data_IF_177346249031
#
_entry.id   IF_177346249031
#
_cell.length_a   1.000
_cell.length_b   1.000
_cell.length_c   1.000
_cell.angle_alpha   90.00
_cell.angle_beta   90.00
_cell.angle_gamma   90.00
#
_symmetry.space_group_name_H-M   'P 1'
#
loop_
_entity.id
_entity.type
_entity.pdbx_description
1 polymer ?
#
# COMPACT_ATOMS: atom_id res chain seq x y z
N UNK A 1 -24.81 2.61 -6.53
CA UNK A 1 -23.57 3.00 -6.48
C UNK A 1 -23.73 4.28 -6.08
N UNK A 2 -24.13 5.62 -6.36
CA UNK A 2 -24.92 7.40 -5.82
C UNK A 2 -24.94 6.96 -4.26
N UNK A 3 -25.10 5.18 -3.45
CA UNK A 3 -25.61 5.83 -2.08
C UNK A 3 -24.22 5.49 -1.36
N UNK A 4 -23.29 4.57 -2.26
CA UNK A 4 -22.10 3.67 -1.44
C UNK A 4 -21.08 4.45 -0.79
N UNK A 5 -20.84 5.52 -1.48
CA UNK A 5 -19.47 6.84 -0.53
C UNK A 5 -20.56 7.98 -0.15
N UNK A 6 -21.83 7.98 -0.34
CA UNK A 6 -22.06 8.75 0.93
C UNK A 6 -22.78 8.03 2.08
N UNK A 7 -22.91 7.21 1.99
CA UNK A 7 -23.08 5.85 3.14
C UNK A 7 -21.58 5.96 3.96
N UNK A 8 -21.04 5.90 3.51
CA UNK A 8 -19.42 5.30 3.99
C UNK A 8 -18.83 7.01 4.57
N UNK A 9 -19.10 8.53 3.35
CA UNK A 9 -18.99 9.20 4.13
C UNK A 9 -19.80 9.76 5.17
N UNK A 10 -20.64 9.53 5.62
CA UNK A 10 -21.99 9.52 6.81
C UNK A 10 -21.56 8.86 7.61
N UNK A 11 -21.37 7.46 7.71
CA UNK A 11 -20.51 6.48 8.66
C UNK A 11 -19.56 7.10 9.44
N UNK A 12 -18.62 7.43 8.52
CA UNK A 12 -17.21 8.07 9.07
C UNK A 12 -17.41 9.20 9.72
N UNK A 13 -18.75 10.19 9.20
CA UNK A 13 -18.94 11.88 9.28
C UNK A 13 -17.45 12.38 8.97
N UNK A 14 -17.26 11.88 7.75
CA UNK A 14 -16.42 13.08 6.84
C UNK A 14 -16.63 13.49 5.25
N UNK A 15 -16.15 14.20 4.58
CA UNK A 15 -16.31 14.89 3.62
C UNK A 15 -14.76 14.02 2.47
N UNK A 16 -15.21 13.12 1.79
CA UNK A 16 -14.20 12.15 0.67
C UNK A 16 -13.55 13.42 -0.41
N UNK A 17 -12.89 13.11 -0.94
CA UNK A 17 -11.75 13.85 -2.05
C UNK A 17 -13.13 13.55 -3.12
N UNK A 18 -13.19 14.38 -4.16
CA UNK A 18 -14.37 14.85 -5.33
C UNK A 18 -14.01 13.86 -5.94
N UNK A 19 -12.44 13.42 -6.51
CA UNK A 19 -11.56 12.84 -7.40
C UNK A 19 -12.30 11.04 -6.91
N UNK A 20 -12.04 10.65 -6.04
CA UNK A 20 -12.30 9.30 -5.59
C UNK A 20 -14.23 9.62 -5.53
N UNK A 21 -14.82 10.17 -5.38
CA UNK A 21 -16.39 10.00 -5.86
C UNK A 21 -16.56 10.04 -7.34
N UNK A 22 -15.70 10.66 -7.94
CA UNK A 22 -15.84 10.63 -9.74
C UNK A 22 -15.53 9.59 -10.38
N UNK A 23 -14.26 8.84 -9.75
CA UNK A 23 -13.42 7.67 -10.25
C UNK A 23 -15.06 6.34 -10.09
N UNK A 24 -15.60 6.61 -8.98
CA UNK A 24 -16.87 5.46 -9.28
C UNK A 24 -17.79 6.11 -9.42
N UNK A 25 -18.09 6.80 -9.89
CA UNK A 25 -18.91 7.70 -11.09
C UNK A 25 -18.65 7.09 -12.69
N UNK A 26 -17.61 6.55 -12.89
CA UNK A 26 -16.94 6.52 -14.66
C UNK A 26 -17.88 5.07 -15.08
N UNK A 27 -18.24 5.78 -15.80
CA UNK A 27 -19.43 5.19 -16.61
C UNK A 27 -19.11 3.57 -17.12
N UNK A 28 -17.57 3.58 -17.78
CA UNK A 28 -17.53 2.42 -18.32
C UNK A 28 -17.27 1.33 -17.26
N UNK A 29 -16.57 2.03 -16.05
CA UNK A 29 -16.33 1.04 -14.86
C UNK A 29 -17.88 0.14 -14.26
N UNK A 30 -18.69 1.06 -14.25
CA UNK A 30 -20.33 1.00 -14.09
C UNK A 30 -20.48 -0.12 -15.19
N UNK A 31 -20.75 -0.37 -16.40
CA UNK A 31 -21.01 -0.93 -17.02
C UNK A 31 -20.32 -2.55 -17.06
N UNK A 32 -18.97 -2.43 -16.61
CA UNK A 32 -18.16 -3.54 -16.36
C UNK A 32 -17.81 -4.44 -15.67
N UNK A 33 -17.88 -3.53 -14.10
CA UNK A 33 -18.39 -4.34 -12.91
C UNK A 33 -18.04 -5.54 -12.47
N UNK A 34 -19.46 -6.13 -13.30
CA UNK A 34 -19.66 -7.57 -12.87
C UNK A 34 -19.23 -8.88 -13.99
N UNK A 35 -18.11 -8.33 -14.89
CA UNK A 35 -17.49 -8.39 -15.52
C UNK A 35 -16.05 -9.36 -15.32
N UNK A 36 -15.83 -8.37 -14.21
CA UNK A 36 -14.33 -8.47 -13.27
C UNK A 36 -14.15 -9.57 -12.22
N UNK A 37 -12.64 -9.99 -12.47
CA UNK A 37 -13.13 -11.18 -11.05
C UNK A 37 -13.16 -10.74 -9.93
N UNK A 38 -12.46 -9.42 -9.73
CA UNK A 38 -12.37 -8.36 -8.28
C UNK A 38 -13.60 -7.52 -8.61
N UNK A 39 -14.59 -7.89 -7.28
CA UNK A 39 -15.74 -7.50 -7.59
C UNK A 39 -16.36 -6.44 -6.39
N UNK A 40 -16.82 -5.30 -6.67
CA UNK A 40 -17.10 -4.69 -5.50
C UNK A 40 -18.71 -4.63 -4.48
N UNK A 41 -18.00 -4.56 -3.23
CA UNK A 41 -18.64 -4.97 -2.07
C UNK A 41 -20.07 -3.85 -2.38
N UNK A 42 -21.23 -4.55 -1.47
CA UNK A 42 -22.34 -3.38 -1.38
C UNK A 42 -22.03 -2.29 0.49
N UNK A 43 -22.39 -1.58 0.68
CA UNK A 43 -22.46 -1.23 1.95
C UNK A 43 -22.46 -1.86 2.83
N UNK A 44 -23.75 -3.21 2.41
CA UNK A 44 -23.80 -3.87 3.85
C UNK A 44 -22.75 -5.29 4.11
N UNK A 45 -22.59 -5.74 3.05
CA UNK A 45 -20.69 -6.49 2.82
C UNK A 45 -19.90 -5.69 3.24
N UNK A 46 -19.36 -4.28 2.76
CA UNK A 46 -18.04 -3.34 2.86
C UNK A 46 -18.09 -3.28 4.29
N UNK A 47 -19.25 -3.35 4.95
CA UNK A 47 -19.23 -2.73 6.73
C UNK A 47 -19.47 -3.90 7.25
N UNK A 48 -19.85 -5.18 7.41
CA UNK A 48 -19.74 -6.30 7.53
C UNK A 48 -18.18 -6.61 7.76
N UNK A 49 -17.33 -6.61 6.63
CA UNK A 49 -16.27 -7.03 6.76
C UNK A 49 -15.05 -5.53 7.41
N UNK A 50 -15.64 -4.60 7.27
CA UNK A 50 -15.30 -3.45 8.09
C UNK A 50 -15.30 -3.79 9.53
N UNK A 51 -16.38 -3.83 9.95
CA UNK A 51 -16.34 -4.48 11.42
C UNK A 51 -16.11 -5.64 12.12
N UNK A 52 -15.22 -6.46 10.73
CA UNK A 52 -14.62 -7.61 11.87
C UNK A 52 -13.07 -7.07 11.92
N UNK A 53 -12.47 -6.65 10.29
CA UNK A 53 -11.36 -6.09 10.79
C UNK A 53 -10.71 -4.65 11.30
N UNK A 54 -11.75 -3.82 11.50
CA UNK A 54 -11.53 -2.89 12.77
C UNK A 54 -11.32 -3.30 13.73
N UNK A 55 -11.34 -4.23 14.53
CA UNK A 55 -10.94 -5.07 15.73
C UNK A 55 -9.28 -4.46 15.85
N UNK A 56 -8.51 -4.50 14.39
CA UNK A 56 -7.48 -4.58 14.34
C UNK A 56 -7.28 -3.22 13.93
N UNK A 57 -6.48 -2.65 14.99
CA UNK A 57 -5.43 -1.18 15.58
C UNK A 57 -4.91 -0.72 13.91
N UNK A 58 -4.24 -1.77 13.38
CA UNK A 58 -3.66 -1.33 12.11
C UNK A 58 -4.44 -1.18 11.02
N UNK A 59 -5.52 -1.63 10.87
CA UNK A 59 -7.03 -1.68 9.88
C UNK A 59 -7.68 -0.66 9.84
N UNK A 60 -7.55 0.05 11.07
CA UNK A 60 -8.54 1.20 11.46
C UNK A 60 -9.15 2.26 10.53
N UNK A 61 -7.74 2.91 9.48
CA UNK A 61 -7.58 3.85 8.71
C UNK A 61 -8.43 3.36 7.27
N UNK A 62 -8.81 2.42 7.07
CA UNK A 62 -8.80 1.52 5.61
C UNK A 62 -10.11 0.79 6.00
N UNK A 63 -10.95 1.47 4.68
CA UNK A 63 -12.17 0.45 4.35
C UNK A 63 -12.08 -0.16 2.96
N UNK A 64 -12.74 -1.19 3.48
CA UNK A 64 -12.80 -2.58 2.72
C UNK A 64 -13.91 -2.38 1.65
N UNK A 65 -13.24 -2.58 -0.12
CA UNK A 65 -14.21 -1.92 -1.16
C UNK A 65 -14.54 -3.05 -2.08
N UNK A 66 -13.51 -3.81 -1.94
CA UNK A 66 -13.31 -4.85 -3.25
C UNK A 66 -13.51 -5.87 -2.83
N UNK A 67 -13.29 -7.37 -3.22
CA UNK A 67 -13.02 -8.98 -3.04
C UNK A 67 -12.99 -9.27 -3.96
N UNK A 68 -12.03 -10.92 -3.98
CA UNK A 68 -11.71 -12.00 -4.85
C UNK A 68 -13.04 -12.46 -4.17
N UNK A 69 -13.84 -12.54 -4.24
CA UNK A 69 -14.35 -13.79 -2.91
C UNK A 69 -14.11 -14.48 -2.22
N UNK A 70 -12.38 -14.83 -2.11
CA UNK A 70 -11.37 -15.61 -0.87
C UNK A 70 -11.29 -14.97 -0.21
N UNK A 71 -11.49 -13.85 0.66
CA UNK A 71 -10.96 -13.75 1.64
C UNK A 71 -9.94 -12.61 1.38
N UNK A 72 -9.89 -12.02 0.27
CA UNK A 72 -9.25 -10.75 0.34
C UNK A 72 -9.89 -9.88 -0.38
N UNK A 73 -9.30 -8.18 0.16
CA UNK A 73 -9.79 -7.39 -0.12
C UNK A 73 -8.95 -6.15 -0.52
N UNK A 74 -9.54 -5.37 -1.29
CA UNK A 74 -8.90 -4.03 -1.78
C UNK A 74 -9.53 -2.65 -0.78
N UNK A 75 -9.10 -2.39 0.04
CA UNK A 75 -9.00 -0.91 0.77
C UNK A 75 -8.84 0.20 0.67
N UNK A 76 -9.71 1.20 1.13
CA UNK A 76 -9.03 2.69 0.68
C UNK A 76 -8.91 3.16 2.01
N UNK A 77 -7.97 3.69 1.91
CA UNK A 77 -7.51 4.97 3.05
C UNK A 77 -8.56 6.14 3.08
N UNK A 78 -9.12 5.82 4.54
CA UNK A 78 -10.20 6.92 4.64
C UNK A 78 -9.58 8.45 5.33
N UNK A 79 -9.04 7.36 6.57
CA UNK A 79 -8.25 8.64 7.19
C UNK A 79 -7.09 8.53 7.40
N UNK A 80 -6.55 9.71 8.11
CA UNK A 80 -4.83 9.97 7.69
C UNK A 80 -4.31 10.48 7.01
N UNK A 81 -2.64 10.12 6.72
CA UNK A 81 -2.05 11.24 5.72
C UNK A 81 -2.05 9.99 4.44
N UNK A 82 -2.87 9.36 4.59
CA UNK A 82 -3.03 8.16 3.19
C UNK A 82 -3.94 7.91 2.54
N UNK A 83 -4.84 8.78 2.88
CA UNK A 83 -6.38 9.55 2.24
C UNK A 83 -6.52 9.33 1.06
N UNK A 84 -7.15 8.39 0.32
CA UNK A 84 -7.57 8.01 -0.90
C UNK A 84 -6.69 7.09 -1.94
N UNK A 85 -5.41 6.47 -0.99
CA UNK A 85 -4.96 5.97 -1.63
C UNK A 85 -4.99 4.35 -1.08
N UNK A 86 -4.86 3.21 -1.69
CA UNK A 86 -5.58 2.02 -2.08
C UNK A 86 -4.57 1.36 -1.91
N UNK A 87 -4.94 -0.31 -0.63
CA UNK A 87 -3.98 -0.96 -0.21
C UNK A 87 -4.81 -2.28 -0.63
N UNK A 88 -3.53 -3.10 -0.16
CA UNK A 88 -4.58 -4.69 -0.47
C UNK A 88 -4.33 -5.11 0.58
N UNK A 89 -5.58 -5.82 1.60
CA UNK A 89 -5.87 -6.27 2.74
C UNK A 89 -5.53 -7.75 2.13
N UNK A 90 -4.58 -8.16 2.87
CA UNK A 90 -4.32 -10.15 2.63
C UNK A 90 -4.54 -10.48 3.81
N UNK A 91 -5.35 -11.58 3.82
CA UNK A 91 -5.73 -12.41 5.14
C UNK A 91 -4.86 -13.48 5.67
N UNK A 92 -3.76 -13.62 5.02
CA UNK A 92 -2.91 -14.52 5.37
C UNK A 92 -1.77 -13.81 6.33
N UNK A 93 -0.94 -12.51 5.45
CA UNK A 93 0.17 -11.29 6.15
C UNK A 93 -0.40 -10.08 5.85
N UNK A 94 -0.44 -9.16 6.71
CA UNK A 94 -1.36 -7.91 6.96
C UNK A 94 0.12 -7.11 6.41
N UNK A 95 -0.06 -6.22 4.91
CA UNK A 95 0.90 -5.26 4.50
C UNK A 95 0.00 -4.42 4.02
N UNK A 96 -0.64 -3.11 4.60
CA UNK A 96 -1.34 -2.20 3.94
C UNK A 96 -0.93 -1.20 3.09
N UNK A 97 0.41 -1.48 2.86
CA UNK A 97 1.04 -0.21 2.18
C UNK A 97 0.57 -0.12 1.13
N UNK A 98 0.50 1.57 0.29
CA UNK A 98 -0.34 1.52 -0.72
C UNK A 98 0.19 0.73 -1.95
N UNK A 99 -0.83 0.11 -3.05
CA UNK A 99 -0.59 -0.21 -3.73
C UNK A 99 -0.97 0.84 -4.81
N UNK A 100 -1.89 1.51 -4.83
CA UNK A 100 -2.18 2.48 -5.94
C UNK A 100 -2.24 3.94 -5.28
N UNK A 101 -2.00 5.05 -6.15
CA UNK A 101 -2.08 5.97 -5.77
C UNK A 101 -3.65 6.95 -5.38
N UNK A 102 -4.52 6.12 -6.19
CA UNK A 102 -5.76 6.80 -6.01
C UNK A 102 -6.85 5.84 -6.81
N UNK A 103 -7.98 5.53 -6.21
CA UNK A 103 -9.05 4.51 -7.01
C UNK A 103 -9.06 5.05 -8.74
N UNK A 104 -9.00 5.66 -9.01
CA UNK A 104 -8.89 5.91 -10.61
C UNK A 104 -7.86 5.10 -11.11
N UNK A 105 -6.98 4.79 -10.66
CA UNK A 105 -5.92 3.87 -11.07
C UNK A 105 -5.90 2.46 -11.01
N UNK A 106 -6.56 2.14 -9.69
CA UNK A 106 -7.10 1.11 -9.38
C UNK A 106 -8.08 0.67 -10.68
N UNK A 107 -9.19 1.59 -10.86
CA UNK A 107 -10.14 1.47 -11.95
C UNK A 107 -9.48 1.13 -12.82
N UNK A 108 -8.79 1.50 -13.71
CA UNK A 108 -8.33 1.32 -15.01
C UNK A 108 -7.56 0.17 -15.01
N UNK A 109 -6.64 0.13 -13.78
CA UNK A 109 -6.03 -1.22 -13.59
C UNK A 109 -7.09 -2.59 -14.28
N UNK A 110 -8.24 -2.57 -13.30
CA UNK A 110 -9.22 -3.37 -13.41
C UNK A 110 -9.53 -3.68 -14.94
N UNK A 111 -9.95 -1.99 -15.54
CA UNK A 111 -11.11 -2.39 -16.81
C UNK A 111 -9.61 -2.95 -18.01
N UNK A 112 -8.35 -2.98 -17.59
CA UNK A 112 -6.86 -3.28 -18.50
C UNK A 112 -7.08 -5.12 -18.25
N UNK A 113 -7.29 -5.08 -16.86
CA UNK A 113 -7.10 -6.76 -16.44
C UNK A 113 -8.21 -7.38 -15.80
N UNK A 114 -9.94 -7.46 -16.73
CA UNK A 114 -10.76 -7.73 -15.99
C UNK A 114 -10.44 -9.10 -15.45
N UNK A 115 -9.64 -10.33 -16.41
CA UNK A 115 -9.70 -11.76 -15.88
C UNK A 115 -8.26 -12.20 -15.27
N UNK A 116 -7.62 -10.97 -14.66
CA UNK A 116 -6.42 -11.11 -13.56
C UNK A 116 -6.71 -10.93 -12.38
N UNK A 117 -6.15 -12.29 -11.88
CA UNK A 117 -6.46 -12.87 -10.34
C UNK A 117 -5.64 -11.10 -9.36
N UNK A 118 -6.48 -11.21 -8.17
CA UNK A 118 -6.16 -10.20 -7.26
C UNK A 118 -4.40 -10.16 -7.16
N UNK A 119 -3.50 -11.60 -7.07
CA UNK A 119 -1.98 -11.36 -6.71
C UNK A 119 -1.33 -10.56 -8.09
N UNK A 120 -1.79 -11.19 -9.19
CA UNK A 120 -1.39 -10.44 -10.63
C UNK A 120 -1.44 -9.54 -11.10
N UNK A 121 -2.07 -8.54 -10.53
CA UNK A 121 -2.68 -7.21 -10.65
C UNK A 121 -1.35 -5.96 -11.01
N UNK A 122 -1.32 -5.62 -12.16
CA UNK A 122 -0.35 -4.49 -11.89
C UNK A 122 -0.25 -3.66 -10.98
N UNK A 123 0.87 -3.35 -10.21
CA UNK A 123 1.31 -2.65 -8.83
C UNK A 123 1.63 -1.58 -9.45
N UNK A 124 0.94 0.01 -8.57
CA UNK A 124 1.65 0.96 -9.23
C UNK A 124 2.84 1.82 -8.10
N UNK A 125 2.64 1.16 -6.96
CA UNK A 125 4.03 0.82 -5.77
C UNK A 125 4.56 -0.58 -5.48
N UNK A 126 5.79 -0.29 -5.33
CA UNK A 126 6.78 0.85 -5.69
C UNK A 126 6.88 1.17 -6.97
N UNK A 127 7.09 1.71 -7.23
CA UNK A 127 7.16 2.31 -8.47
C UNK A 127 8.45 1.63 -9.27
N UNK A 128 8.45 1.17 -9.92
CA UNK A 128 9.49 0.33 -10.40
C UNK A 128 10.59 1.21 -11.43
N UNK A 129 10.00 2.47 -11.97
CA UNK A 129 10.92 3.70 -12.34
C UNK A 129 10.35 4.80 -12.03
N UNK A 130 11.24 5.91 -12.24
CA UNK A 130 11.25 7.06 -11.86
C UNK A 130 9.55 7.49 -12.55
N UNK A 131 8.59 7.87 -11.29
CA UNK A 131 7.49 8.82 -11.25
C UNK A 131 7.67 10.11 -12.17
N UNK A 132 7.38 10.36 -13.60
CA UNK A 132 7.26 11.55 -14.18
C UNK A 132 6.31 12.72 -13.89
N UNK A 133 5.07 11.91 -13.39
CA UNK A 133 4.54 12.74 -12.82
C UNK A 133 4.33 13.68 -11.65
N UNK A 134 4.91 14.75 -12.01
CA UNK A 134 5.47 15.75 -10.75
C UNK A 134 4.34 15.94 -9.43
N UNK A 135 2.99 15.63 -9.50
CA UNK A 135 2.03 16.20 -9.04
C UNK A 135 2.04 15.03 -7.81
N UNK A 136 2.07 14.07 -8.69
CA UNK A 136 2.26 12.67 -7.63
C UNK A 136 3.18 12.62 -6.55
N UNK A 137 4.04 12.47 -7.46
CA UNK A 137 5.42 12.63 -6.94
C UNK A 137 5.74 13.85 -5.54
N UNK A 138 4.90 14.88 -5.80
CA UNK A 138 4.85 16.09 -4.65
C UNK A 138 4.43 15.90 -3.47
N UNK A 139 2.81 15.09 -3.54
CA UNK A 139 1.85 14.31 -3.02
C UNK A 139 2.01 13.32 -2.23
N UNK A 140 3.08 12.47 -2.91
CA UNK A 140 3.73 11.14 -2.05
C UNK A 140 5.13 11.79 -1.50
N UNK A 141 5.66 12.30 -1.61
CA UNK A 141 6.83 12.71 -1.15
C UNK A 141 6.00 14.10 0.50
N UNK A 142 4.99 14.58 0.81
CA UNK A 142 3.80 15.16 1.43
C UNK A 142 3.44 14.02 2.33
N UNK A 143 2.80 13.02 1.91
CA UNK A 143 2.10 12.35 2.57
C UNK A 143 3.56 11.39 3.60
N UNK A 144 4.66 11.24 3.01
CA UNK A 144 6.13 10.50 3.85
C UNK A 144 6.10 11.36 5.07
N UNK A 145 6.22 13.11 4.60
CA UNK A 145 6.26 13.75 5.85
C UNK A 145 5.42 13.65 6.83
N UNK A 146 4.31 13.84 6.62
CA UNK A 146 3.58 13.59 7.58
C UNK A 146 3.83 12.13 8.45
N UNK A 147 3.49 10.99 7.55
CA UNK A 147 4.12 9.73 8.14
C UNK A 147 5.13 9.78 9.22
N UNK A 148 5.90 10.24 8.54
CA UNK A 148 7.61 10.61 9.76
C UNK A 148 7.21 11.30 10.67
N UNK A 149 5.60 12.39 10.84
CA UNK A 149 6.00 12.82 11.79
C UNK A 149 4.96 12.36 12.98
N UNK A 150 3.72 11.42 12.74
CA UNK A 150 3.54 10.50 13.13
C UNK A 150 4.38 9.74 13.80
N UNK A 151 5.25 9.14 13.49
CA UNK A 151 6.28 8.46 13.98
C UNK A 151 7.49 8.87 14.83
N UNK A 152 6.65 9.70 15.61
CA UNK A 152 7.69 10.81 16.51
C UNK A 152 6.78 10.70 17.44
N UNK A 153 5.54 10.25 17.80
CA UNK A 153 4.46 9.21 18.61
C UNK A 153 5.34 8.76 20.02
N UNK A 154 5.46 8.77 20.88
CA UNK A 154 6.08 7.85 21.70
C UNK A 154 5.19 6.89 22.01
N UNK A 155 3.65 7.03 21.88
CA UNK A 155 3.07 6.32 22.54
C UNK A 155 1.81 5.50 21.08
N UNK A 156 2.68 5.66 20.11
CA UNK A 156 2.15 5.18 18.89
C UNK A 156 2.33 3.51 19.10
N UNK A 157 1.78 2.63 18.73
CA UNK A 157 1.30 1.04 18.54
C UNK A 157 2.26 0.41 17.91
N UNK A 158 3.01 -0.31 18.11
CA UNK A 158 4.04 -0.80 17.45
C UNK A 158 3.46 -1.46 15.93
N UNK A 159 2.47 -1.97 15.79
CA UNK A 159 2.08 -2.73 14.33
C UNK A 159 1.25 -1.65 13.60
N UNK A 160 0.72 -0.45 14.20
CA UNK A 160 0.75 0.94 13.40
C UNK A 160 1.97 1.75 12.89
N UNK A 161 2.62 1.25 14.00
CA UNK A 161 4.23 1.89 13.21
C UNK A 161 4.92 1.44 12.31
N UNK A 162 4.76 0.52 12.38
CA UNK A 162 5.30 -1.00 10.94
C UNK A 162 4.40 -0.42 10.04
N UNK A 163 2.82 -0.37 10.02
CA UNK A 163 2.51 -0.03 8.73
C UNK A 163 2.90 0.99 8.26
N UNK A 164 3.27 2.35 8.68
CA UNK A 164 3.66 3.57 8.48
C UNK A 164 5.02 3.48 7.54
N UNK A 165 6.04 3.02 8.46
CA UNK A 165 7.38 2.37 8.04
C UNK A 165 7.29 1.62 6.47
N UNK A 166 6.58 0.98 6.07
CA UNK A 166 6.24 -0.13 5.04
C UNK A 166 5.27 0.91 3.96
N UNK A 167 4.11 1.60 4.51
CA UNK A 167 3.68 2.98 3.31
C UNK A 167 4.97 4.06 3.29
N UNK A 168 5.82 4.37 3.92
CA UNK A 168 6.84 5.06 3.72
C UNK A 168 7.73 4.64 2.46
N UNK A 169 8.32 2.91 2.76
CA UNK A 169 8.99 2.53 1.69
C UNK A 169 8.62 2.46 0.75
N UNK A 170 7.23 1.86 0.42
CA UNK A 170 6.35 1.98 -0.80
C UNK A 170 6.21 3.54 -1.44
N UNK A 171 5.99 4.56 -0.91
CA UNK A 171 5.94 5.59 -0.88
C UNK A 171 6.68 6.36 -1.67
N UNK A 172 8.16 5.65 -1.16
CA UNK A 172 9.88 6.41 -1.51
C UNK A 172 10.05 6.29 -3.05
N UNK A 173 10.18 7.36 -3.63
CA UNK A 173 10.64 7.54 -5.10
C UNK A 173 11.66 7.40 -5.08
N UNK A 174 12.37 6.32 -6.32
CA UNK A 174 13.78 5.84 -6.68
C UNK A 174 14.85 7.08 -6.09
N UNK A 175 14.70 8.11 -6.81
CA UNK A 175 15.87 9.11 -6.08
C UNK A 175 15.97 9.55 -4.91
N UNK A 176 15.32 8.83 -3.84
CA UNK A 176 15.51 8.76 -2.08
C UNK A 176 15.74 7.92 -1.92
N UNK A 177 15.70 6.54 -2.47
CA UNK A 177 15.97 5.54 -2.07
C UNK A 177 16.86 5.04 -0.60
N UNK A 178 17.87 6.42 -0.86
CA UNK A 178 19.01 6.28 0.43
C UNK A 178 18.35 6.63 1.83
N UNK A 179 17.25 7.23 1.76
CA UNK A 179 16.11 7.53 2.97
C UNK A 179 16.15 5.75 3.41
N UNK A 180 16.14 5.08 2.83
CA UNK A 180 15.68 3.59 3.15
C UNK A 180 16.51 2.94 4.36
N UNK A 181 17.81 3.39 3.77
CA UNK A 181 19.16 2.95 4.32
C UNK A 181 19.02 2.61 5.61
N UNK A 182 18.38 3.68 6.60
CA UNK A 182 18.64 3.58 8.12
C UNK A 182 17.58 2.25 8.74
N UNK A 183 16.29 1.97 7.83
CA UNK A 183 15.53 0.92 8.52
C UNK A 183 15.70 -0.61 8.06
N UNK A 184 17.56 -0.56 7.19
CA UNK A 184 18.27 -2.11 7.33
C UNK A 184 18.84 -1.82 9.13
N UNK A 185 18.79 -1.25 9.92
CA UNK A 185 19.25 -1.12 11.45
C UNK A 185 17.78 -1.51 11.87
N UNK A 186 16.89 -1.50 11.90
CA UNK A 186 15.25 -1.47 12.69
C UNK A 186 15.22 -2.88 13.10
N UNK A 187 15.00 -2.74 14.44
CA UNK A 187 14.58 -4.02 15.84
C UNK A 187 13.90 -4.36 15.31
N UNK A 188 12.69 -4.15 14.74
CA UNK A 188 11.47 -5.04 14.07
C UNK A 188 12.22 -5.57 13.04
N UNK A 189 12.05 -7.27 12.93
CA UNK A 189 12.62 -8.27 11.00
C UNK A 189 11.64 -7.93 10.82
N UNK A 190 10.24 -7.03 10.61
CA UNK A 190 9.43 -7.15 9.31
C UNK A 190 9.80 -5.84 8.64
N UNK A 191 9.96 -4.70 9.37
CA UNK A 191 10.46 -3.25 9.01
C UNK A 191 12.37 -3.87 8.23
N UNK A 192 13.24 -4.30 9.04
CA UNK A 192 14.17 -4.93 8.50
C UNK A 192 14.10 -5.77 6.87
N UNK A 193 13.56 -6.77 7.24
CA UNK A 193 12.87 -6.90 5.50
C UNK A 193 12.77 -6.51 4.63
N UNK A 194 11.58 -5.82 4.94
CA UNK A 194 10.74 -4.90 3.93
C UNK A 194 11.82 -4.05 3.36
N UNK A 195 12.57 -3.00 3.99
CA UNK A 195 13.35 -2.07 3.85
C UNK A 195 14.59 -2.90 2.48
N UNK A 196 15.15 -3.95 2.70
CA UNK A 196 15.83 -5.09 2.38
C UNK A 196 15.23 -5.25 0.94
N UNK A 197 13.64 -5.45 0.88
CA UNK A 197 13.20 -6.02 -0.80
C UNK A 197 12.65 -4.94 -1.73
N UNK A 198 12.52 -3.38 -0.70
CA UNK A 198 12.44 -2.01 -1.52
C UNK A 198 13.54 -2.14 -1.99
N UNK A 199 14.85 -2.17 -1.29
CA UNK A 199 16.22 -1.97 -2.10
C UNK A 199 16.56 -2.82 -2.94
N UNK A 200 16.56 -4.22 -2.96
CA UNK A 200 16.55 -5.32 -4.45
C UNK A 200 15.69 -4.87 -5.26
N UNK A 201 14.11 -4.32 -5.42
CA UNK A 201 13.33 -4.19 -6.41
C UNK A 201 13.98 -3.37 -7.06
N UNK A 202 14.39 -2.33 -6.52
CA UNK A 202 15.01 -1.11 -7.42
C UNK A 202 16.56 -1.27 -7.59
N UNK A 203 17.03 -2.40 -7.41
CA UNK A 203 18.77 -2.98 -7.26
C UNK A 203 19.87 -1.81 -7.06
N UNK A 204 19.08 -1.29 -6.11
CA UNK A 204 20.08 -0.02 -5.28
C UNK A 204 21.33 -0.39 -5.02
N UNK A 205 21.74 -0.28 -5.74
CA UNK A 205 23.82 -0.49 -5.77
C UNK A 205 24.31 0.14 -4.48
N UNK A 206 23.66 1.27 -4.14
CA UNK A 206 24.61 1.83 -3.04
C UNK A 206 24.68 0.71 -1.29
N UNK A 207 23.13 0.04 -1.51
CA UNK A 207 22.85 -0.79 -0.40
C UNK A 207 24.07 -1.85 -0.81
N UNK A 208 24.71 -2.25 -1.23
CA UNK A 208 25.21 -3.80 -1.28
C UNK A 208 26.40 -4.01 -0.49
N UNK A 209 26.94 -3.35 0.37
CA UNK A 209 27.46 -3.25 1.71
C UNK A 209 26.60 -3.05 2.79
N UNK A 210 25.89 -2.78 2.82
CA UNK A 210 24.77 -2.90 3.99
C UNK A 210 23.97 -3.67 4.25
N UNK A 211 23.60 -4.65 2.72
CA UNK A 211 22.94 -6.18 2.69
C UNK A 211 24.14 -6.77 2.64
N UNK A 212 25.05 -6.84 2.22
CA UNK A 212 26.06 -7.83 2.75
C UNK A 212 25.55 -8.12 4.27
N UNK A 213 25.85 -6.89 5.44
CA UNK A 213 25.81 -6.93 6.53
C UNK A 213 24.65 -8.07 7.26
N UNK A 214 23.38 -6.86 6.02
CA UNK A 214 22.31 -7.59 6.96
C UNK A 214 22.19 -9.51 6.84
N UNK A 215 22.97 -9.84 5.45
CA UNK A 215 23.05 -10.95 4.84
C UNK A 215 23.73 -12.11 6.37
N UNK A 216 24.75 -11.31 6.80
CA UNK A 216 25.81 -12.42 7.83
C UNK A 216 24.80 -12.20 9.15
N UNK A 217 24.85 -10.76 9.23
CA UNK A 217 24.34 -10.46 10.97
C UNK A 217 22.84 -9.83 11.12
N UNK A 218 21.86 -9.84 10.06
CA UNK A 218 20.49 -9.63 10.18
C UNK A 218 19.43 -10.71 10.95
N UNK A 219 18.63 -10.20 10.93
CA UNK A 219 17.59 -10.89 11.64
C UNK A 219 17.05 -12.12 10.36
N UNK A 220 16.25 -13.41 10.95
CA UNK A 220 16.28 -14.05 10.24
C UNK A 220 15.79 -14.20 9.04
N UNK A 221 14.68 -13.56 8.87
CA UNK A 221 13.80 -12.72 7.30
C UNK A 221 14.74 -11.92 6.55
N UNK A 222 15.23 -11.10 7.53
CA UNK A 222 15.92 -10.16 6.88
C UNK A 222 17.30 -10.48 6.31
N UNK A 223 18.19 -11.55 6.50
CA UNK A 223 18.91 -12.35 5.69
C UNK A 223 18.78 -12.98 4.59
N UNK A 224 17.65 -13.87 4.81
CA UNK A 224 17.35 -14.51 3.29
C UNK A 224 16.91 -13.32 2.19
N UNK A 225 16.07 -12.30 2.70
CA UNK A 225 15.67 -11.36 1.68
C UNK A 225 17.01 -10.97 1.04
N UNK A 226 18.47 -10.30 2.19
CA UNK A 226 19.41 -9.63 1.96
C UNK A 226 19.59 -10.60 0.29
N UNK A 227 19.93 -11.97 0.90
CA UNK A 227 20.74 -12.46 -0.55
C UNK A 227 19.67 -12.62 -1.82
N UNK A 228 18.48 -12.43 -1.41
CA UNK A 228 18.06 -12.56 -2.72
C UNK A 228 17.70 -11.07 -3.18
N UNK A 229 18.42 -9.87 -2.76
CA UNK A 229 18.34 -8.85 -3.13
C UNK A 229 19.46 -8.04 -3.40
N UNK A 230 20.91 -9.07 -2.99
CA UNK A 230 21.74 -9.12 -3.44
C UNK A 230 22.33 -9.82 -5.23
N UNK A 231 21.45 -10.66 -4.98
CA UNK A 231 21.32 -11.59 -6.65
C UNK A 231 20.72 -10.41 -7.45
N UNK A 232 19.68 -9.82 -6.96
CA UNK A 232 18.97 -8.83 -8.23
C UNK A 232 20.03 -7.53 -8.53
N UNK A 233 20.60 -7.45 -7.87
CA UNK A 233 21.70 -6.11 -7.46
C UNK A 233 22.57 -6.59 -8.73
N UNK A 234 23.13 -7.36 -8.50
CA UNK A 234 24.11 -8.34 -9.39
C UNK A 234 24.13 -8.50 -10.85
N UNK A 235 22.96 -8.67 -11.39
CA UNK A 235 22.28 -8.95 -12.63
C UNK A 235 22.38 -8.08 -13.23
N UNK A 236 23.48 -7.60 -14.20
CA UNK A 236 23.19 -6.67 -15.17
C UNK A 236 22.58 -7.26 -16.28
#
# INVERSE_FOLDING_TARGET
MDNLFNQIATFFNISLPQEMINAFKNPIYLQHKNDLLIRLLSFEEAMEVYLYLHEDVTISEVFPLWTDDNSNYIGIYMLGPLTGKVCFIDHEEIDLSPVYPHVQTLINTLLENPETDWFELPKHYPCSKENTDKLQLKQDVHTIKELKNLLKDPELDKAKRTQYLFSIMALTPRAQLHEILPLLDDSDMWVQERAVEILGFHRYVPASEKLNWVKEHGQHNGKLAAELALKRIEIE
#
